data_IF_580518093030
#
_entry.id   IF_580518093030
#
_cell.length_a   1.000
_cell.length_b   1.000
_cell.length_c   1.000
_cell.angle_alpha   90.00
_cell.angle_beta   90.00
_cell.angle_gamma   90.00
#
_symmetry.space_group_name_H-M   'P 1'
#
loop_
_entity.id
_entity.type
_entity.pdbx_description
1 polymer ?
#
# COMPACT_ATOMS: atom_id res chain seq x y z
N UNK A 1 -3.30 -8.34 -38.11
CA UNK A 1 -2.97 -8.83 -37.42
C UNK A 1 -1.26 -9.06 -37.19
N UNK A 2 -1.17 -9.13 -35.48
CA UNK A 2 0.26 -8.98 -34.76
C UNK A 2 0.76 -7.71 -34.63
N UNK A 3 0.48 -7.09 -33.47
CA UNK A 3 1.80 -7.79 -32.43
C UNK A 3 1.70 -7.98 -30.69
N UNK A 4 1.27 -9.31 -30.53
CA UNK A 4 0.94 -9.80 -29.12
C UNK A 4 2.57 -10.44 -28.75
N UNK A 5 3.54 -8.78 -28.48
CA UNK A 5 4.80 -9.77 -28.18
C UNK A 5 5.04 -8.62 -26.75
N UNK A 6 3.75 -8.75 -25.77
CA UNK A 6 4.65 -8.14 -24.59
C UNK A 6 3.45 -9.38 -23.67
N UNK A 7 2.89 -10.15 -23.75
CA UNK A 7 2.74 -11.54 -22.81
C UNK A 7 3.66 -12.33 -22.43
N UNK A 8 5.20 -11.92 -21.91
CA UNK A 8 6.04 -12.90 -20.95
C UNK A 8 7.34 -12.38 -20.75
N UNK A 9 7.72 -11.16 -21.09
CA UNK A 9 8.81 -10.60 -20.17
C UNK A 9 8.52 -11.59 -18.77
N UNK A 10 8.93 -12.26 -18.18
CA UNK A 10 8.97 -13.28 -16.78
C UNK A 10 9.50 -12.00 -15.96
N UNK A 11 8.50 -11.82 -14.75
CA UNK A 11 9.15 -10.65 -14.63
C UNK A 11 10.39 -10.71 -13.69
N UNK A 12 11.05 -9.82 -13.73
CA UNK A 12 12.21 -9.52 -13.23
C UNK A 12 12.54 -9.83 -11.63
N UNK A 13 12.87 -11.01 -11.27
CA UNK A 13 13.19 -11.66 -9.93
C UNK A 13 12.82 -10.71 -8.83
N UNK A 14 13.40 -9.41 -8.81
CA UNK A 14 13.32 -8.55 -8.10
C UNK A 14 11.65 -7.74 -7.97
N UNK A 15 11.78 -7.67 -9.20
CA UNK A 15 10.08 -6.92 -9.11
C UNK A 15 8.81 -8.19 -8.56
N UNK A 16 9.01 -9.47 -8.67
CA UNK A 16 8.29 -10.36 -8.63
C UNK A 16 8.48 -10.51 -6.69
N UNK A 17 9.74 -10.22 -6.15
CA UNK A 17 10.11 -10.22 -4.82
C UNK A 17 9.62 -8.90 -4.26
N UNK A 18 9.62 -8.05 -4.86
CA UNK A 18 9.13 -6.40 -4.30
C UNK A 18 7.62 -6.36 -4.27
N UNK A 19 7.07 -7.12 -5.13
CA UNK A 19 5.81 -7.46 -5.16
C UNK A 19 5.13 -8.11 -3.94
N UNK A 20 5.91 -9.26 -3.60
CA UNK A 20 5.50 -10.12 -2.62
C UNK A 20 5.87 -9.54 -1.53
N UNK A 21 6.65 -8.58 -1.32
CA UNK A 21 6.84 -7.83 -0.02
C UNK A 21 6.39 -6.46 0.38
N UNK A 22 5.26 -6.62 -0.82
CA UNK A 22 4.12 -5.59 -0.95
C UNK A 22 3.04 -5.99 -0.31
N UNK A 23 3.00 -7.26 -0.80
CA UNK A 23 1.72 -8.23 -0.09
C UNK A 23 1.93 -8.56 0.96
N UNK A 24 2.73 -8.72 1.83
CA UNK A 24 3.30 -8.96 3.36
C UNK A 24 3.10 -7.52 4.21
N UNK A 25 3.09 -6.86 3.63
CA UNK A 25 3.66 -5.67 4.14
C UNK A 25 1.90 -4.91 4.00
N UNK A 26 0.30 -5.62 3.25
CA UNK A 26 -0.39 -5.26 3.51
C UNK A 26 -1.23 -6.03 4.10
N UNK A 27 -0.60 -7.34 4.40
CA UNK A 27 -1.20 -7.99 5.13
C UNK A 27 -0.92 -8.17 6.40
N UNK A 28 0.45 -7.46 6.54
CA UNK A 28 0.97 -6.99 8.08
C UNK A 28 1.57 -7.91 8.69
N UNK A 29 1.99 -8.72 7.84
CA UNK A 29 3.43 -9.66 8.01
C UNK A 29 4.53 -10.08 8.34
N UNK A 30 5.22 -8.75 7.75
CA UNK A 30 6.57 -8.04 8.04
C UNK A 30 6.62 -7.43 9.44
N UNK A 31 7.90 -7.69 9.40
CA UNK A 31 8.88 -6.82 10.70
C UNK A 31 8.48 -5.33 10.58
N UNK A 32 8.84 -5.03 11.71
CA UNK A 32 8.65 -3.39 11.96
C UNK A 32 9.64 -2.80 10.89
N UNK A 33 10.71 -3.45 11.12
CA UNK A 33 12.33 -2.50 10.59
C UNK A 33 11.69 -2.97 8.65
N UNK A 34 11.49 -4.06 8.26
CA UNK A 34 11.27 -4.59 6.87
C UNK A 34 9.88 -3.18 6.48
N UNK A 35 8.91 -3.02 7.02
CA UNK A 35 7.80 -2.26 6.97
C UNK A 35 8.45 -0.82 6.83
N UNK A 36 9.52 -0.67 7.55
CA UNK A 36 9.79 0.68 7.49
C UNK A 36 10.52 0.85 6.01
N UNK A 37 11.42 0.08 5.76
CA UNK A 37 12.17 -0.40 4.90
C UNK A 37 11.30 0.06 3.52
N UNK A 38 10.41 -1.04 2.95
CA UNK A 38 9.20 -1.04 2.14
C UNK A 38 8.23 0.38 1.99
N UNK A 39 8.05 1.06 2.83
CA UNK A 39 7.64 2.11 3.12
C UNK A 39 8.00 3.28 2.47
N UNK A 40 9.68 3.31 3.03
CA UNK A 40 10.72 3.88 2.47
C UNK A 40 10.91 4.30 0.96
N UNK A 41 10.46 2.51 0.58
CA UNK A 41 10.78 1.94 -1.13
C UNK A 41 9.72 2.66 -1.99
N UNK A 42 8.43 2.84 -1.12
CA UNK A 42 7.23 2.75 -2.11
C UNK A 42 7.07 4.29 -2.43
N UNK A 43 7.71 5.51 -1.41
CA UNK A 43 8.09 7.14 -1.47
C UNK A 43 8.37 6.72 -2.84
N UNK A 44 9.43 6.18 -3.26
CA UNK A 44 10.47 6.66 -4.29
C UNK A 44 10.58 5.70 -5.88
N UNK A 45 9.69 4.53 -5.44
CA UNK A 45 9.65 3.35 -6.39
C UNK A 45 8.31 3.86 -7.10
N UNK A 46 8.10 4.65 -8.26
CA UNK A 46 6.82 5.10 -8.40
C UNK A 46 6.09 4.13 -9.59
N UNK A 47 6.92 3.15 -9.97
CA UNK A 47 6.19 1.67 -10.41
C UNK A 47 5.35 1.07 -9.69
N UNK A 48 5.93 0.84 -8.57
CA UNK A 48 5.80 0.12 -7.52
C UNK A 48 4.21 0.68 -6.62
N UNK A 49 4.62 1.63 -6.73
CA UNK A 49 3.44 2.87 -6.02
C UNK A 49 2.23 2.87 -6.60
N UNK A 50 1.94 2.68 -7.93
CA UNK A 50 1.26 2.23 -8.94
C UNK A 50 0.40 1.02 -9.07
N UNK A 51 1.59 0.42 -8.33
CA UNK A 51 0.66 -0.93 -8.45
C UNK A 51 0.00 -1.09 -7.21
N UNK A 52 0.54 -0.77 -6.29
CA UNK A 52 0.09 -0.89 -4.89
C UNK A 52 -1.69 0.08 -4.93
N UNK A 53 -1.56 1.08 -5.74
CA UNK A 53 -2.48 2.09 -5.87
C UNK A 53 -3.78 1.41 -7.11
N UNK A 54 -3.21 0.65 -7.75
CA UNK A 54 -4.55 -0.61 -8.52
C UNK A 54 -4.87 -1.82 -7.68
N UNK A 55 -3.66 -2.03 -6.71
CA UNK A 55 -4.40 -3.44 -6.05
C UNK A 55 -5.14 -3.10 -5.05
N UNK A 56 -5.18 -1.45 -4.75
CA UNK A 56 -6.74 -1.57 -3.55
C UNK A 56 -7.86 -1.07 -4.29
N UNK A 57 -7.55 -0.81 -5.51
CA UNK A 57 -8.71 -0.18 -6.25
C UNK A 57 -9.28 -1.41 -6.56
N UNK A 58 -8.51 -2.86 -6.91
CA UNK A 58 -9.18 -3.97 -7.01
C UNK A 58 -9.76 -4.42 -5.81
N UNK A 59 -9.58 -4.38 -4.94
CA UNK A 59 -9.70 -4.89 -3.46
C UNK A 59 -10.76 -4.44 -3.53
N UNK A 60 -11.08 -3.18 -2.98
CA UNK A 60 -12.28 -2.33 -3.40
C UNK A 60 -13.54 -2.71 -4.09
N UNK A 61 -13.35 -2.88 -5.28
CA UNK A 61 -14.04 -3.71 -5.89
C UNK A 61 -14.65 -5.37 -5.63
N UNK A 62 -13.11 -5.96 -5.10
CA UNK A 62 -13.83 -7.47 -4.96
C UNK A 62 -14.53 -7.38 -3.55
N UNK A 63 -14.48 -6.45 -2.79
CA UNK A 63 -15.43 -6.09 -1.48
C UNK A 63 -16.40 -5.35 -1.90
N UNK A 64 -16.94 -4.94 -3.46
CA UNK A 64 -18.17 -4.43 -3.23
C UNK A 64 -18.44 -3.22 -2.63
N UNK A 65 -16.79 -2.17 -2.14
CA UNK A 65 -17.20 -1.06 -1.96
C UNK A 65 -16.40 -0.10 -2.45
N UNK A 66 -16.01 -0.61 -3.69
CA UNK A 66 -15.90 0.26 -5.19
C UNK A 66 -16.70 1.66 -5.01
N UNK A 67 -16.27 2.76 -4.75
CA UNK A 67 -16.95 4.03 -5.04
C UNK A 67 -16.08 4.51 -6.66
N UNK A 68 -16.73 5.78 -7.24
CA UNK A 68 -16.32 6.38 -8.76
C UNK A 68 -14.80 6.73 -8.14
N UNK A 69 -13.68 6.67 -8.92
CA UNK A 69 -12.29 6.59 -9.02
C UNK A 69 -12.40 7.95 -8.34
N UNK A 70 -11.54 8.15 -7.79
CA UNK A 70 -10.92 9.55 -7.33
C UNK A 70 -10.20 10.51 -8.41
N UNK A 71 -10.55 11.65 -8.27
CA UNK A 71 -9.39 12.30 -8.89
C UNK A 71 -8.41 11.96 -9.89
N UNK A 72 -7.41 12.35 -10.74
CA UNK A 72 -6.07 11.66 -10.97
C UNK A 72 -5.25 12.48 -9.69
N UNK A 73 -5.23 13.66 -9.24
CA UNK A 73 -4.84 14.08 -8.64
C UNK A 73 -4.76 14.19 -7.08
N UNK A 74 -5.77 13.14 -6.97
CA UNK A 74 -6.31 13.41 -5.40
C UNK A 74 -5.39 12.91 -4.20
N UNK A 75 -4.47 12.20 -4.58
CA UNK A 75 -3.32 11.38 -3.92
C UNK A 75 -2.28 12.84 -3.74
N UNK A 76 -1.57 13.16 -4.79
CA UNK A 76 -1.17 14.50 -4.40
C UNK A 76 -1.44 15.71 -3.81
N UNK A 77 -2.51 16.00 -4.25
CA UNK A 77 -3.33 17.19 -3.21
C UNK A 77 -3.67 16.61 -1.88
N UNK A 78 -3.58 15.03 -1.18
CA UNK A 78 -3.62 14.95 0.66
C UNK A 78 -2.08 14.92 0.58
N UNK A 79 -1.34 14.59 -0.04
CA UNK A 79 0.03 14.40 -0.15
C UNK A 79 1.06 15.81 0.60
N UNK A 80 0.52 16.99 -0.25
CA UNK A 80 0.96 18.02 -0.10
C UNK A 80 -0.06 18.82 1.18
N UNK A 81 -1.28 18.69 0.82
CA UNK A 81 -2.18 18.55 2.23
C UNK A 81 -1.24 18.37 3.45
N UNK A 82 -0.85 16.97 4.00
CA UNK A 82 -0.62 16.36 5.08
C UNK A 82 0.65 16.81 4.91
N UNK A 83 1.68 17.64 4.38
CA UNK A 83 3.19 17.46 4.18
C UNK A 83 3.03 18.68 5.17
N UNK A 84 1.93 19.80 4.83
CA UNK A 84 2.13 21.18 5.30
C UNK A 84 1.37 21.04 6.94
N UNK A 85 0.99 19.69 7.55
CA UNK A 85 0.68 19.62 8.81
C UNK A 85 1.96 19.43 9.50
N UNK A 86 1.36 19.80 10.54
CA UNK A 86 2.78 19.41 12.05
C UNK A 86 2.65 18.13 12.23
N UNK A 87 4.23 17.64 11.91
CA UNK A 87 4.40 16.35 12.72
C UNK A 87 3.61 16.24 13.87
N UNK A 88 2.90 14.78 13.78
CA UNK A 88 1.67 14.44 14.49
C UNK A 88 2.57 14.08 15.99
N UNK A 89 2.55 14.54 17.57
CA UNK A 89 2.87 14.06 18.31
C UNK A 89 2.79 12.62 18.39
N UNK A 90 4.36 12.00 18.28
CA UNK A 90 4.51 10.52 18.75
C UNK A 90 4.67 10.43 20.11
N UNK A 91 3.73 10.31 20.73
CA UNK A 91 3.54 10.23 22.28
C UNK A 91 2.16 9.70 22.66
N UNK A 92 2.68 8.41 23.41
CA UNK A 92 1.98 7.35 23.75
C UNK A 92 1.05 6.08 22.96
N UNK A 93 1.63 6.01 21.83
CA UNK A 93 0.95 5.07 20.66
C UNK A 93 1.85 3.92 20.19
N UNK A 94 3.01 3.59 20.97
CA UNK A 94 3.61 1.86 20.62
C UNK A 94 3.02 1.32 21.60
N UNK A 95 2.66 1.61 22.88
CA UNK A 95 2.58 0.66 23.79
C UNK A 95 0.98 0.21 24.04
N UNK A 96 0.38 1.32 23.65
CA UNK A 96 -1.24 1.09 22.72
C UNK A 96 -1.25 0.30 21.51
N UNK A 97 0.06 0.27 20.56
CA UNK A 97 -0.13 -0.52 19.35
C UNK A 97 -0.24 -1.77 19.57
N UNK A 98 0.79 -2.53 20.58
CA UNK A 98 1.30 -3.73 20.40
C UNK A 98 -0.55 -4.65 21.14
N UNK A 99 -1.16 -3.89 22.05
CA UNK A 99 -2.40 -3.97 22.37
C UNK A 99 -3.34 -4.08 21.49
N UNK A 100 -3.74 -3.03 20.79
CA UNK A 100 -4.16 -3.03 19.55
C UNK A 100 -3.59 -3.26 17.83
N UNK A 101 -2.96 -4.38 18.13
CA UNK A 101 -2.21 -5.65 17.03
C UNK A 101 -2.90 -6.83 17.33
N UNK A 102 -2.90 -7.12 18.80
CA UNK A 102 -3.61 -8.04 18.95
C UNK A 102 -5.31 -7.83 19.28
N UNK A 103 -5.72 -6.66 19.12
CA UNK A 103 -7.59 -6.21 18.57
C UNK A 103 -7.19 -5.70 17.18
N UNK A 104 -6.36 -5.79 16.61
CA UNK A 104 -6.62 -5.57 14.69
C UNK A 104 -6.50 -6.91 14.19
N UNK A 105 -7.03 -8.05 14.80
CA UNK A 105 -8.13 -9.09 14.13
C UNK A 105 -9.32 -8.24 14.09
N UNK A 106 -9.65 -7.00 14.56
CA UNK A 106 -10.32 -6.22 14.01
C UNK A 106 -10.28 -5.38 12.29
N UNK A 107 -9.35 -6.14 11.06
CA UNK A 107 -9.28 -5.44 10.30
C UNK A 107 -10.31 -6.65 9.01
N UNK A 108 -10.71 -7.70 9.89
CA UNK A 108 -12.02 -8.64 9.52
C UNK A 108 -13.01 -7.63 9.45
N UNK A 109 -12.87 -5.55 9.34
CA UNK A 109 -14.29 -5.33 9.29
C UNK A 109 -14.30 -4.14 8.44
N UNK A 110 -13.91 -4.73 6.64
CA UNK A 110 -14.37 -4.32 5.78
C UNK A 110 -15.79 -4.74 5.38
N UNK A 111 -16.55 -3.36 5.62
CA UNK A 111 -18.10 -3.16 6.21
C UNK A 111 -18.26 -1.88 6.18
#
# INVERSE_FOLDING_TARGET
MSNDASRGASPDKFDAHYRQQLSSLIDGELSADEARFMLRRLEHDEALSSCNERWQMLGDVLRGQACAPAPVDFAERVRISVAAEPAPAMQANVERSHDRQERRGGWRRWG
#
